data_IF_155799609125
#
_entry.id   IF_155799609125
#
_cell.length_a   1.000
_cell.length_b   1.000
_cell.length_c   1.000
_cell.angle_alpha   90.00
_cell.angle_beta   90.00
_cell.angle_gamma   90.00
#
_symmetry.space_group_name_H-M   'P 1'
#
loop_
_entity.id
_entity.type
_entity.pdbx_description
1 polymer ?
#
# COMPACT_ATOMS: atom_id res chain seq x y z
N UNK A 1 46.16 -22.31 31.31
CA UNK A 1 46.22 -20.93 31.58
C UNK A 1 44.92 -20.11 31.63
N UNK A 2 43.80 -19.72 32.36
CA UNK A 2 42.69 -19.39 33.03
C UNK A 2 42.66 -18.21 31.61
N UNK A 3 42.19 -17.84 30.66
CA UNK A 3 41.99 -16.77 29.73
C UNK A 3 41.37 -15.74 30.86
N UNK A 4 42.11 -14.61 31.19
CA UNK A 4 41.90 -13.41 31.79
C UNK A 4 40.85 -12.67 31.31
N UNK A 5 40.22 -12.86 30.20
CA UNK A 5 39.38 -11.87 29.69
C UNK A 5 38.47 -12.72 28.95
N UNK A 6 37.27 -12.94 28.96
CA UNK A 6 36.24 -13.82 28.30
C UNK A 6 35.35 -12.61 27.79
N UNK A 7 35.09 -12.12 26.44
CA UNK A 7 33.97 -11.20 25.71
C UNK A 7 32.98 -11.72 24.77
N UNK A 8 32.37 -12.51 25.61
CA UNK A 8 30.83 -12.81 24.44
C UNK A 8 30.42 -11.81 24.14
N UNK A 9 29.50 -11.56 23.04
CA UNK A 9 28.44 -10.94 22.40
C UNK A 9 27.07 -11.29 23.17
N UNK A 10 26.39 -10.17 23.79
CA UNK A 10 25.05 -10.12 24.13
C UNK A 10 24.19 -10.46 22.94
N UNK A 11 22.97 -10.87 23.05
CA UNK A 11 21.50 -10.54 22.20
C UNK A 11 21.62 -9.14 21.87
N UNK A 12 21.88 -8.83 21.12
CA UNK A 12 21.76 -7.80 20.02
C UNK A 12 20.45 -7.01 20.19
N UNK A 13 20.22 -6.19 20.85
CA UNK A 13 18.75 -5.82 20.97
C UNK A 13 18.13 -5.27 19.71
N UNK A 14 16.93 -6.01 18.89
CA UNK A 14 16.12 -5.73 17.91
C UNK A 14 15.96 -3.95 18.00
N UNK A 15 16.77 -3.43 16.98
CA UNK A 15 16.22 -2.27 16.70
C UNK A 15 14.43 -2.05 16.18
N UNK A 16 13.86 -1.65 17.55
CA UNK A 16 12.51 -1.60 17.21
C UNK A 16 12.08 -0.08 16.85
N UNK A 17 13.13 0.53 15.95
CA UNK A 17 12.93 1.85 14.94
C UNK A 17 12.69 1.30 13.74
N UNK A 18 11.40 0.19 13.72
CA UNK A 18 10.94 0.29 12.29
C UNK A 18 10.06 1.45 12.17
N UNK A 19 10.67 2.02 10.71
CA UNK A 19 9.73 3.46 10.57
C UNK A 19 8.47 2.33 10.41
N UNK A 20 6.83 3.32 10.86
CA UNK A 20 5.63 2.95 10.60
C UNK A 20 5.20 2.71 9.31
N UNK A 21 6.15 2.94 7.89
CA UNK A 21 5.59 2.76 6.81
C UNK A 21 5.70 1.18 6.46
N UNK A 22 6.66 0.36 7.51
CA UNK A 22 6.59 -1.19 7.43
C UNK A 22 5.82 -1.99 7.97
N UNK A 23 4.59 -1.35 8.34
CA UNK A 23 3.70 -1.53 9.07
C UNK A 23 2.46 -1.65 8.67
N UNK A 24 1.79 -3.09 8.37
CA UNK A 24 0.57 -3.83 7.44
C UNK A 24 -0.66 -3.67 8.17
N UNK A 25 -1.23 -4.05 7.46
CA UNK A 25 -2.38 -4.34 7.95
C UNK A 25 -3.23 -5.48 6.74
N UNK A 26 -3.60 -6.88 6.99
CA UNK A 26 -4.52 -7.80 6.45
C UNK A 26 -5.58 -8.16 7.11
N UNK A 27 -6.80 -7.81 6.38
CA UNK A 27 -7.91 -8.11 6.39
C UNK A 27 -8.59 -9.08 5.25
N UNK A 28 -9.08 -10.33 5.95
CA UNK A 28 -10.13 -11.06 5.65
C UNK A 28 -11.14 -11.58 6.03
N UNK A 29 -12.35 -12.59 4.94
CA UNK A 29 -12.85 -13.43 6.12
C UNK A 29 -12.12 -14.88 6.33
N UNK A 30 -11.07 -15.05 7.31
CA UNK A 30 -10.59 -15.97 7.59
C UNK A 30 -11.46 -17.34 7.80
N UNK A 31 -12.30 -17.64 8.63
CA UNK A 31 -13.43 -18.29 9.25
C UNK A 31 -13.16 -18.64 10.38
N UNK A 32 -12.87 -19.94 10.78
CA UNK A 32 -11.95 -20.02 12.28
C UNK A 32 -10.93 -20.58 12.39
N UNK A 33 -10.21 -19.22 13.07
CA UNK A 33 -8.42 -19.42 12.95
C UNK A 33 -8.13 -19.73 14.62
N UNK A 34 -7.65 -20.98 14.95
CA UNK A 34 -7.72 -20.97 16.10
C UNK A 34 -7.80 -22.93 16.63
N UNK A 35 -6.29 -23.18 16.42
CA UNK A 35 -6.02 -24.56 16.97
C UNK A 35 -5.09 -24.36 17.65
N UNK A 36 -4.09 -23.02 17.80
CA UNK A 36 -2.96 -22.97 18.75
C UNK A 36 -3.01 -22.45 19.93
N UNK A 37 -1.95 -21.79 20.79
CA UNK A 37 -1.74 -21.34 22.26
C UNK A 37 -2.94 -20.29 22.00
N UNK A 38 -3.56 -19.84 21.42
CA UNK A 38 -4.06 -18.83 21.21
C UNK A 38 -5.05 -18.89 19.90
N UNK A 39 -5.88 -17.66 19.72
CA UNK A 39 -6.78 -18.29 19.24
C UNK A 39 -6.97 -16.16 18.01
N UNK A 40 -7.60 -16.45 17.02
CA UNK A 40 -7.99 -15.25 16.27
C UNK A 40 -9.26 -15.15 15.93
N UNK A 41 -9.80 -14.65 16.87
CA UNK A 41 -11.35 -14.97 16.99
C UNK A 41 -11.99 -13.96 15.62
N UNK A 42 -13.03 -14.63 15.06
CA UNK A 42 -13.65 -13.76 14.34
C UNK A 42 -13.98 -11.85 14.38
N UNK A 43 -13.68 -10.94 14.51
CA UNK A 43 -14.04 -9.69 14.86
C UNK A 43 -12.92 -9.34 15.68
N UNK A 44 -11.92 -10.27 15.52
CA UNK A 44 -10.45 -9.68 15.87
C UNK A 44 -9.33 -9.70 15.57
N UNK A 45 -8.10 -9.07 15.79
CA UNK A 45 -6.81 -8.66 14.99
C UNK A 45 -5.99 -9.21 16.00
N UNK A 46 -4.79 -9.75 15.35
CA UNK A 46 -3.40 -9.89 15.90
C UNK A 46 -2.80 -9.62 15.08
N UNK A 47 -1.46 -9.02 16.30
CA UNK A 47 -0.08 -8.42 15.98
C UNK A 47 0.84 -9.51 15.49
N UNK A 48 1.63 -9.97 14.44
CA UNK A 48 2.34 -10.28 13.48
C UNK A 48 4.26 -9.84 13.07
N UNK A 49 5.15 -9.96 14.22
CA UNK A 49 6.54 -9.46 14.12
C UNK A 49 6.83 -10.04 13.26
N UNK A 50 6.82 -11.53 12.86
CA UNK A 50 7.62 -12.66 11.77
C UNK A 50 6.25 -13.83 11.61
N UNK A 51 6.84 -14.25 10.55
CA UNK A 51 5.97 -15.55 10.12
C UNK A 51 5.96 -16.82 10.85
N UNK A 52 6.62 -16.94 12.04
CA UNK A 52 7.14 -17.92 12.37
C UNK A 52 5.69 -17.50 14.07
N UNK A 53 5.11 -16.22 14.28
CA UNK A 53 4.28 -16.12 15.03
C UNK A 53 2.86 -16.29 14.63
N UNK A 54 2.74 -17.30 13.14
CA UNK A 54 1.16 -17.44 12.99
C UNK A 54 0.78 -18.75 13.74
N UNK A 55 2.48 -19.69 14.37
CA UNK A 55 2.06 -21.16 15.11
C UNK A 55 1.21 -20.53 16.55
N UNK A 56 1.38 -19.56 16.89
CA UNK A 56 0.36 -19.38 18.31
C UNK A 56 -0.80 -19.12 17.95
N UNK A 57 -1.36 -18.81 16.66
CA UNK A 57 -2.65 -18.69 16.47
C UNK A 57 -2.85 -20.11 16.00
N UNK A 58 -2.54 -20.99 15.48
CA UNK A 58 -2.94 -22.14 14.87
C UNK A 58 -2.72 -22.11 13.11
N UNK A 59 -2.25 -20.67 12.99
CA UNK A 59 -2.48 -21.16 11.13
C UNK A 59 -1.07 -21.59 10.61
N UNK A 60 -1.52 -22.16 9.76
CA UNK A 60 -0.47 -22.99 9.15
C UNK A 60 -1.37 -23.50 7.79
N UNK A 61 0.05 -24.17 7.17
CA UNK A 61 -0.14 -24.73 5.35
C UNK A 61 -1.21 -25.81 5.75
N UNK A 62 -1.42 -26.41 6.73
CA UNK A 62 -2.59 -27.17 6.71
C UNK A 62 -4.07 -26.92 6.99
N UNK A 63 -3.96 -26.19 7.90
CA UNK A 63 -5.04 -25.33 8.18
C UNK A 63 -5.79 -24.50 7.33
N UNK A 64 -4.95 -23.18 7.26
CA UNK A 64 -5.20 -22.16 6.62
C UNK A 64 -3.86 -21.59 5.26
N UNK A 65 -4.52 -22.81 4.23
CA UNK A 65 -3.31 -22.57 3.44
C UNK A 65 -3.30 -21.40 2.83
N UNK A 66 -3.64 -20.09 1.87
CA UNK A 66 -4.02 -19.37 1.32
C UNK A 66 -3.59 -18.22 2.56
N UNK A 67 -4.21 -18.09 3.56
CA UNK A 67 -3.96 -17.01 4.67
C UNK A 67 -1.89 -17.14 5.05
N UNK A 68 -1.88 -18.50 4.99
CA UNK A 68 -0.52 -18.63 5.60
C UNK A 68 0.21 -18.46 4.90
N UNK A 69 -0.17 -18.20 3.30
CA UNK A 69 0.76 -18.14 2.11
C UNK A 69 0.94 -16.60 2.12
N UNK A 70 -0.14 -16.00 2.06
CA UNK A 70 -0.22 -14.52 1.99
C UNK A 70 0.72 -13.93 3.10
N UNK A 71 0.70 -14.46 4.91
CA UNK A 71 1.32 -13.80 5.91
C UNK A 71 3.06 -14.02 5.48
N UNK A 72 3.06 -15.32 4.92
CA UNK A 72 4.18 -15.81 5.08
C UNK A 72 5.19 -15.10 3.52
N UNK A 73 4.39 -14.70 2.70
CA UNK A 73 5.01 -14.32 1.32
C UNK A 73 5.43 -12.62 2.15
N UNK A 74 4.22 -12.21 2.36
CA UNK A 74 4.39 -10.42 3.44
C UNK A 74 5.69 -10.34 4.15
N UNK A 75 6.45 -11.76 5.45
CA UNK A 75 7.34 -11.41 5.49
C UNK A 75 8.69 -11.87 4.84
N UNK A 76 8.42 -12.92 3.78
CA UNK A 76 9.65 -13.10 2.80
C UNK A 76 10.00 -11.76 2.35
N UNK A 77 8.89 -11.02 1.62
CA UNK A 77 9.55 -10.03 0.89
C UNK A 77 10.16 -8.75 1.84
N UNK A 78 8.80 -8.08 2.65
CA UNK A 78 8.90 -7.43 3.59
C UNK A 78 10.23 -7.03 4.68
N UNK A 79 10.82 -8.20 4.88
CA UNK A 79 12.23 -8.54 5.65
C UNK A 79 12.56 -7.83 6.89
N UNK A 80 13.42 -7.55 7.18
CA UNK A 80 13.04 -7.08 8.51
C UNK A 80 12.88 -5.67 8.78
N UNK A 81 12.10 -5.65 9.74
CA UNK A 81 11.24 -5.04 10.71
C UNK A 81 9.84 -5.01 9.70
N UNK A 82 9.36 -5.75 9.15
CA UNK A 82 8.02 -5.67 8.68
C UNK A 82 7.50 -6.43 10.33
N UNK A 83 6.15 -5.48 10.57
CA UNK A 83 4.96 -6.27 11.22
C UNK A 83 3.52 -6.11 10.44
N UNK A 84 2.87 -7.14 11.06
CA UNK A 84 1.41 -7.39 9.83
C UNK A 84 0.38 -7.58 11.08
N UNK A 85 -0.35 -6.44 11.25
CA UNK A 85 -1.80 -7.11 11.57
C UNK A 85 -2.54 -7.64 11.25
N UNK A 86 -3.26 -8.82 11.41
CA UNK A 86 -4.18 -9.93 10.53
C UNK A 86 -5.12 -9.63 11.44
N UNK A 87 -6.45 -9.29 10.85
CA UNK A 87 -8.08 -9.00 11.35
C UNK A 87 -8.82 -9.91 10.54
N UNK A 88 -9.39 -10.93 11.12
CA UNK A 88 -10.48 -12.08 10.90
C UNK A 88 -11.59 -11.50 10.64
N UNK A 89 -12.36 -11.04 10.06
CA UNK A 89 -13.44 -9.95 9.48
C UNK A 89 -14.71 -11.36 10.15
N UNK A 90 -15.75 -10.72 10.94
CA UNK A 90 -16.76 -12.05 10.73
C UNK A 90 -17.28 -11.90 9.82
N UNK A 91 -17.70 -13.07 9.05
CA UNK A 91 -18.56 -13.03 7.74
C UNK A 91 -19.92 -13.05 7.74
N UNK A 92 -20.74 -12.46 7.75
CA UNK A 92 -22.24 -12.48 8.17
C UNK A 92 -22.63 -13.13 6.45
N UNK A 93 -23.79 -13.13 6.77
CA UNK A 93 -24.52 -13.94 5.29
C UNK A 93 -24.77 -13.31 4.59
N UNK A 94 -24.19 -13.01 3.20
CA UNK A 94 -24.26 -12.86 1.61
C UNK A 94 -23.53 -11.17 2.22
N UNK A 95 -22.48 -11.22 2.92
CA UNK A 95 -21.23 -10.52 2.69
C UNK A 95 -20.71 -10.56 1.61
N UNK A 96 -20.38 -9.53 0.71
CA UNK A 96 -19.15 -9.56 -0.37
C UNK A 96 -18.04 -8.93 -0.22
N UNK A 97 -17.17 -8.61 -0.96
CA UNK A 97 -15.96 -7.98 -0.59
C UNK A 97 -15.93 -6.42 -0.52
N UNK A 98 -17.09 -5.64 -0.53
CA UNK A 98 -17.19 -3.93 -0.26
C UNK A 98 -18.02 -4.36 1.15
N UNK A 99 -18.46 -5.23 1.94
CA UNK A 99 -18.65 -5.15 3.19
C UNK A 99 -17.94 -5.33 4.06
N UNK A 100 -16.91 -6.52 3.63
CA UNK A 100 -15.91 -6.53 4.24
C UNK A 100 -14.55 -5.70 4.88
N UNK A 101 -14.17 -4.44 3.27
CA UNK A 101 -13.70 -3.46 3.15
C UNK A 101 -14.34 -2.38 4.08
N UNK A 102 -15.58 -1.98 3.94
CA UNK A 102 -16.57 -1.14 4.99
C UNK A 102 -16.72 -1.70 6.51
N UNK A 103 -16.21 -2.74 6.78
CA UNK A 103 -16.32 -3.62 8.13
C UNK A 103 -15.99 -2.64 9.33
N UNK A 104 -16.76 -2.81 10.43
CA UNK A 104 -16.40 -1.74 11.63
C UNK A 104 -15.40 -2.05 12.35
N UNK A 105 -14.69 -3.77 12.20
CA UNK A 105 -13.70 -3.78 13.01
C UNK A 105 -12.23 -3.96 11.89
N UNK A 106 -12.63 -3.08 10.84
CA UNK A 106 -11.41 -2.69 10.13
C UNK A 106 -10.96 -0.88 10.83
N UNK A 107 -11.97 -0.30 10.38
CA UNK A 107 -12.06 0.59 11.62
C UNK A 107 -11.45 0.90 12.84
N UNK A 108 -11.87 -0.42 13.43
CA UNK A 108 -11.63 -0.29 14.73
C UNK A 108 -9.88 -0.83 15.20
N UNK A 109 -9.51 -1.78 14.35
CA UNK A 109 -8.22 -2.14 14.17
C UNK A 109 -6.84 -0.68 13.74
N UNK A 110 -7.23 -0.14 12.76
CA UNK A 110 -6.92 1.17 12.60
C UNK A 110 -6.79 2.06 13.47
N UNK A 111 -8.25 2.39 13.81
CA UNK A 111 -7.84 3.37 15.01
C UNK A 111 -6.85 2.55 16.61
N UNK A 112 -7.41 1.20 16.53
CA UNK A 112 -6.64 0.89 17.94
C UNK A 112 -5.03 0.63 17.64
N UNK A 113 -4.61 0.83 16.68
CA UNK A 113 -3.01 0.92 16.54
C UNK A 113 -2.56 2.31 16.36
N UNK A 114 -3.67 2.91 17.19
CA UNK A 114 -2.90 4.76 16.71
C UNK A 114 -2.44 5.08 15.21
N UNK A 115 -3.29 4.09 14.17
CA UNK A 115 -2.23 4.81 13.06
C UNK A 115 -1.40 4.60 12.53
N UNK A 116 -0.41 3.14 13.73
CA UNK A 116 0.37 3.12 13.25
C UNK A 116 0.45 1.58 11.44
N UNK A 117 -0.31 1.43 11.80
CA UNK A 117 -0.66 0.54 10.00
C UNK A 117 -0.63 1.67 8.75
N UNK A 118 0.01 1.17 7.90
CA UNK A 118 0.39 2.16 6.82
C UNK A 118 -0.19 1.80 5.41
N UNK A 119 0.05 0.54 5.26
CA UNK A 119 -0.84 -0.33 3.95
C UNK A 119 -1.92 -1.46 4.30
N UNK A 120 -2.82 -1.54 4.05
CA UNK A 120 -3.69 -2.15 3.87
C UNK A 120 -4.05 -2.87 3.14
N UNK A 121 -3.92 -4.15 3.28
CA UNK A 121 -4.46 -5.10 2.12
C UNK A 121 -6.07 -5.88 2.75
N UNK A 122 -6.52 -6.46 1.80
CA UNK A 122 -7.68 -6.93 1.76
C UNK A 122 -7.67 -8.47 1.09
N UNK A 123 -7.91 -9.32 1.68
CA UNK A 123 -7.73 -10.98 0.95
C UNK A 123 -9.28 -11.32 0.77
N UNK A 124 -9.86 -11.62 -0.01
CA UNK A 124 -11.01 -12.22 -0.85
C UNK A 124 -10.92 -12.87 -1.91
N UNK A 125 -11.82 -13.99 -2.09
CA UNK A 125 -11.97 -15.24 -2.99
C UNK A 125 -13.23 -14.60 -3.13
N UNK A 126 -14.08 -14.97 -4.36
CA UNK A 126 -15.29 -15.01 -4.35
C UNK A 126 -15.59 -15.92 -4.58
N UNK A 127 -16.97 -16.47 -4.20
CA UNK A 127 -17.77 -18.07 -4.56
C UNK A 127 -17.66 -18.53 -5.95
N UNK A 128 -17.52 -19.57 -6.54
CA UNK A 128 -17.32 -20.29 -7.82
C UNK A 128 -18.26 -19.87 -8.51
N UNK A 129 -19.48 -19.62 -7.87
CA UNK A 129 -20.78 -18.41 -9.01
C UNK A 129 -20.89 -17.58 -8.83
N UNK A 130 -19.26 -16.47 -8.75
CA UNK A 130 -19.63 -15.24 -8.40
C UNK A 130 -19.76 -14.43 -10.34
N UNK A 131 -20.56 -13.74 -10.47
CA UNK A 131 -20.74 -12.78 -11.77
C UNK A 131 -19.93 -12.26 -12.17
N UNK A 132 -19.24 -11.66 -13.27
CA UNK A 132 -18.10 -11.35 -14.01
C UNK A 132 -18.81 -10.28 -14.74
N UNK A 133 -18.36 -9.03 -14.61
CA UNK A 133 -19.00 -7.81 -15.39
C UNK A 133 -17.43 -7.17 -16.05
N UNK A 134 -17.53 -6.78 -17.30
CA UNK A 134 -15.95 -6.20 -17.36
C UNK A 134 -14.90 -6.69 -17.72
N UNK A 135 -14.83 -8.45 -17.41
CA UNK A 135 -13.23 -8.92 -17.45
C UNK A 135 -13.85 -9.13 -15.98
N UNK A 136 -14.16 -8.37 -14.83
CA UNK A 136 -13.55 -8.17 -13.19
C UNK A 136 -15.13 -9.43 -12.84
N UNK A 137 -14.50 -10.05 -11.53
CA UNK A 137 -15.68 -10.03 -10.44
C UNK A 137 -16.38 -9.31 -9.98
N UNK A 138 -17.30 -9.06 -10.14
CA UNK A 138 -18.82 -8.06 -10.41
C UNK A 138 -18.54 -7.48 -8.85
N UNK A 139 -18.17 -7.95 -7.58
CA UNK A 139 -17.59 -7.06 -6.73
C UNK A 139 -16.61 -6.15 -6.53
N UNK A 140 -15.35 -6.29 -7.27
CA UNK A 140 -14.59 -5.48 -7.27
C UNK A 140 -14.67 -3.88 -7.37
N UNK A 141 -15.15 -3.68 -8.51
CA UNK A 141 -15.65 -2.19 -8.49
C UNK A 141 -16.32 -1.87 -7.32
N UNK A 142 -17.61 -2.38 -6.46
CA UNK A 142 -17.68 -1.71 -5.16
C UNK A 142 -17.07 -1.86 -4.30
N UNK A 143 -15.84 -2.67 -4.09
CA UNK A 143 -14.83 -3.26 -3.08
C UNK A 143 -13.84 -1.96 -3.88
N UNK A 144 -13.18 -1.44 -4.58
CA UNK A 144 -12.60 -0.16 -5.27
C UNK A 144 -12.68 0.95 -4.43
N UNK A 145 -14.82 1.57 -4.53
CA UNK A 145 -15.21 1.96 -4.09
C UNK A 145 -15.55 2.33 -2.57
N UNK A 146 -15.93 1.03 -1.78
CA UNK A 146 -15.42 1.00 -0.29
C UNK A 146 -13.88 1.30 0.26
N UNK A 147 -12.95 0.80 -0.21
CA UNK A 147 -11.55 1.15 -0.24
C UNK A 147 -11.63 2.79 -0.11
N UNK A 148 -11.37 3.01 -1.00
CA UNK A 148 -11.87 4.47 -1.42
C UNK A 148 -12.09 5.34 -0.40
N UNK A 149 -13.46 5.23 -0.26
CA UNK A 149 -14.18 5.48 1.16
C UNK A 149 -13.29 5.44 2.47
N UNK A 150 -12.78 4.06 2.55
CA UNK A 150 -12.16 4.04 3.97
C UNK A 150 -10.93 4.39 3.82
N UNK A 151 -10.54 4.93 2.55
CA UNK A 151 -8.62 5.79 2.78
C UNK A 151 -9.84 7.16 3.00
N UNK A 152 -10.24 7.66 2.55
CA UNK A 152 -10.78 9.04 2.69
C UNK A 152 -11.30 9.56 4.29
N UNK A 153 -11.72 8.05 5.09
CA UNK A 153 -12.20 8.29 6.32
C UNK A 153 -10.79 8.36 6.98
N UNK A 154 -10.16 7.68 6.65
CA UNK A 154 -8.20 7.51 7.12
C UNK A 154 -7.63 8.69 7.61
N UNK A 155 -7.59 9.64 5.81
CA UNK A 155 -7.30 10.72 5.80
C UNK A 155 -7.72 11.69 6.81
N UNK A 156 -9.10 12.02 6.84
CA UNK A 156 -10.18 12.84 7.75
C UNK A 156 -9.46 12.82 9.57
N UNK A 157 -9.24 11.01 9.50
CA UNK A 157 -8.80 11.36 10.83
C UNK A 157 -7.01 11.13 11.35
N UNK A 158 -6.37 11.48 10.27
CA UNK A 158 -5.37 11.49 10.44
C UNK A 158 -4.20 10.36 10.76
N UNK A 159 -4.80 9.13 9.84
CA UNK A 159 -3.90 8.34 9.55
C UNK A 159 -4.07 7.77 8.76
N UNK A 160 -3.76 8.22 7.56
CA UNK A 160 -3.91 7.98 6.05
C UNK A 160 -3.36 6.90 5.44
N UNK A 161 -3.89 5.39 4.69
CA UNK A 161 -3.08 4.47 4.81
C UNK A 161 -3.37 4.36 2.94
N UNK A 162 -2.87 3.26 1.99
CA UNK A 162 -2.97 3.09 0.82
C UNK A 162 -3.18 1.79 0.95
N UNK A 163 -4.41 1.53 0.31
CA UNK A 163 -5.22 0.25 0.19
C UNK A 163 -5.04 -0.86 -0.98
N UNK A 164 -4.49 -2.29 -0.64
CA UNK A 164 -4.66 -3.46 -1.39
C UNK A 164 -5.52 -4.09 -1.36
N UNK A 165 -6.30 -4.15 -2.83
CA UNK A 165 -7.61 -5.02 -2.90
C UNK A 165 -6.90 -6.56 -3.89
N UNK A 166 -7.42 -7.60 -3.06
CA UNK A 166 -6.98 -9.11 -3.89
C UNK A 166 -8.28 -9.00 -4.92
N UNK A 167 -8.27 -8.98 -6.43
CA UNK A 167 -9.27 -9.77 -7.38
C UNK A 167 -8.68 -10.95 -7.41
N UNK A 168 -9.50 -11.97 -6.94
CA UNK A 168 -9.02 -13.21 -7.06
C UNK A 168 -10.49 -13.43 -8.14
N UNK A 169 -10.45 -14.80 -8.57
CA UNK A 169 -11.67 -15.49 -9.53
C UNK A 169 -11.99 -15.04 -10.76
N UNK A 170 -10.66 -14.24 -11.76
CA UNK A 170 -10.67 -13.71 -12.51
C UNK A 170 -11.49 -14.72 -13.98
N UNK A 171 -12.16 -14.43 -14.82
CA UNK A 171 -12.13 -15.24 -16.21
C UNK A 171 -10.96 -15.48 -16.98
N UNK A 172 -11.36 -15.17 -18.04
CA UNK A 172 -10.27 -16.04 -19.51
C UNK A 172 -9.68 -13.76 -19.00
N UNK A 173 -8.31 -14.03 -19.05
CA UNK A 173 -7.42 -12.78 -19.23
C UNK A 173 -7.36 -12.29 -20.94
N UNK A 174 -7.63 -11.38 -20.78
CA UNK A 174 -8.12 -10.47 -22.05
C UNK A 174 -8.18 -8.98 -22.20
N UNK A 175 -6.94 -8.32 -22.22
CA UNK A 175 -6.91 -6.89 -22.29
C UNK A 175 -8.32 -5.88 -22.68
N UNK A 176 -8.17 -6.70 -23.64
CA UNK A 176 -9.81 -5.67 -24.40
C UNK A 176 -10.87 -5.59 -23.82
N UNK A 177 -11.31 -6.78 -23.24
CA UNK A 177 -12.40 -6.80 -22.51
C UNK A 177 -12.28 -6.48 -20.75
N UNK A 178 -11.19 -6.45 -20.26
CA UNK A 178 -11.25 -6.07 -19.10
C UNK A 178 -11.11 -4.38 -18.55
N UNK A 179 -11.96 -4.09 -17.39
CA UNK A 179 -12.37 -2.82 -17.25
C UNK A 179 -11.28 -1.87 -16.95
N UNK A 180 -10.99 -0.64 -17.50
CA UNK A 180 -10.22 0.31 -17.57
C UNK A 180 -10.03 0.55 -15.93
N UNK A 181 -8.90 0.47 -15.08
CA UNK A 181 -9.52 0.75 -13.68
C UNK A 181 -8.63 2.16 -13.30
N UNK A 182 -8.15 2.72 -14.33
CA UNK A 182 -7.65 4.06 -14.32
C UNK A 182 -8.76 5.29 -15.22
N UNK A 183 -9.89 4.47 -15.67
CA UNK A 183 -11.03 4.95 -16.16
C UNK A 183 -11.97 5.12 -15.45
N UNK A 184 -12.62 4.75 -14.48
CA UNK A 184 -13.62 4.13 -13.30
C UNK A 184 -14.42 5.29 -13.37
N UNK A 185 -15.69 5.28 -13.55
CA UNK A 185 -17.26 5.62 -13.86
C UNK A 185 -18.39 5.57 -12.79
N UNK A 186 -18.61 6.70 -11.96
CA UNK A 186 -20.24 6.46 -11.60
C UNK A 186 -20.85 7.41 -12.19
N UNK A 187 -22.09 6.42 -12.61
CA UNK A 187 -23.17 7.62 -13.21
C UNK A 187 -22.80 8.54 -14.33
N UNK A 188 -21.50 8.09 -15.05
CA UNK A 188 -21.08 8.54 -16.39
C UNK A 188 -20.32 10.02 -15.95
N UNK A 189 -19.68 9.70 -14.30
CA UNK A 189 -19.00 10.75 -14.12
C UNK A 189 -17.46 10.03 -13.96
N UNK A 190 -16.65 10.30 -14.08
CA UNK A 190 -14.98 9.76 -13.88
C UNK A 190 -15.30 10.00 -12.29
N UNK A 191 -14.57 8.64 -11.82
CA UNK A 191 -14.31 8.63 -10.08
C UNK A 191 -12.75 8.30 -10.02
N UNK A 192 -11.94 8.93 -9.44
CA UNK A 192 -10.34 8.93 -9.49
C UNK A 192 -10.64 7.89 -7.90
N UNK A 193 -9.62 6.63 -7.56
CA UNK A 193 -9.66 6.67 -6.63
C UNK A 193 -8.04 5.81 -6.06
N UNK A 194 -7.19 7.00 -5.96
CA UNK A 194 -6.00 7.39 -5.76
C UNK A 194 -4.97 6.44 -4.59
N UNK A 195 -6.19 5.92 -3.84
CA UNK A 195 -5.29 5.38 -2.86
C UNK A 195 -6.20 3.94 -2.63
N UNK A 196 -6.42 3.15 -3.90
CA UNK A 196 -6.92 2.03 -3.93
C UNK A 196 -5.82 1.31 -5.71
N UNK A 197 -5.23 -0.07 -4.95
CA UNK A 197 -4.67 -0.56 -5.61
C UNK A 197 -5.29 -2.07 -6.39
N UNK A 198 -5.31 -2.84 -7.38
CA UNK A 198 -5.86 -4.21 -7.49
C UNK A 198 -4.75 -4.74 -7.61
N UNK A 199 -4.48 -6.25 -7.03
CA UNK A 199 -3.58 -7.27 -7.30
C UNK A 199 -4.19 -8.54 -8.40
N UNK A 200 -3.71 -8.87 -9.69
CA UNK A 200 -4.51 -9.99 -10.10
C UNK A 200 -3.17 -10.75 -10.43
N UNK A 201 -1.92 -10.48 -9.49
CA UNK A 201 -1.26 -11.26 -10.07
C UNK A 201 -1.19 -12.73 -9.14
N UNK A 202 -0.61 -13.89 -9.35
CA UNK A 202 -0.56 -15.18 -8.78
C UNK A 202 0.80 -15.64 -8.95
N UNK A 203 1.44 -16.30 -7.48
CA UNK A 203 1.91 -16.89 -8.08
C UNK A 203 1.69 -18.76 -7.86
N UNK A 204 1.60 -18.76 -9.74
CA UNK A 204 1.05 -19.65 -10.22
C UNK A 204 1.17 -21.30 -9.61
N UNK A 205 2.49 -21.90 -9.00
CA UNK A 205 3.02 -22.93 -8.76
C UNK A 205 2.27 -23.02 -7.44
N UNK A 206 2.19 -22.12 -6.29
CA UNK A 206 1.18 -22.46 -5.24
C UNK A 206 -0.37 -22.38 -5.75
N UNK A 207 -0.97 -21.73 -6.37
CA UNK A 207 -1.89 -21.79 -7.02
C UNK A 207 -2.91 -23.27 -7.44
N UNK A 208 -1.65 -23.83 -8.30
CA UNK A 208 -1.57 -25.07 -8.40
C UNK A 208 -2.34 -26.47 -7.32
N UNK A 209 -1.71 -26.05 -5.97
CA UNK A 209 -1.95 -26.42 -4.58
C UNK A 209 -3.16 -26.21 -4.48
N UNK A 210 -3.37 -25.69 -4.54
CA UNK A 210 -5.17 -24.96 -4.10
C UNK A 210 -6.74 -25.88 -5.10
N UNK A 211 -7.32 -25.71 -4.50
CA UNK A 211 -8.62 -26.28 -5.49
C UNK A 211 -10.15 -25.15 -5.27
N UNK A 212 -10.64 -25.11 -6.18
CA UNK A 212 -12.21 -24.39 -6.60
C UNK A 212 -11.61 -23.24 -6.23
N UNK A 213 -12.68 -22.02 -5.85
CA UNK A 213 -12.22 -21.13 -6.61
C UNK A 213 -10.96 -19.99 -5.76
N UNK A 214 -10.49 -21.01 -4.43
CA UNK A 214 -9.25 -20.80 -4.44
C UNK A 214 -7.97 -20.56 -5.10
N UNK A 215 -7.96 -21.57 -6.01
CA UNK A 215 -6.92 -21.83 -7.11
C UNK A 215 -6.78 -20.30 -8.40
N UNK A 216 -7.52 -19.40 -7.92
CA UNK A 216 -8.10 -18.24 -8.37
C UNK A 216 -8.05 -16.96 -7.51
N UNK A 217 -7.27 -17.27 -6.49
CA UNK A 217 -6.29 -16.32 -5.86
C UNK A 217 -5.79 -15.03 -6.13
N UNK A 218 -5.56 -13.74 -5.58
CA UNK A 218 -4.19 -13.11 -5.98
C UNK A 218 -3.68 -12.53 -4.98
N UNK A 219 -2.25 -12.86 -5.17
CA UNK A 219 -1.32 -12.70 -3.88
C UNK A 219 -1.37 -11.01 -3.70
N UNK A 220 -1.95 -10.72 -2.52
CA UNK A 220 -2.27 -9.86 -1.61
C UNK A 220 -0.58 -9.78 -0.62
N UNK A 221 -0.36 -10.76 -0.62
CA UNK A 221 0.62 -10.91 0.79
C UNK A 221 1.81 -10.57 0.43
N UNK A 222 2.33 -10.76 -1.07
CA UNK A 222 3.58 -10.26 -1.74
C UNK A 222 3.17 -8.74 -2.30
N UNK A 223 2.09 -8.68 -2.76
CA UNK A 223 1.98 -7.03 -3.17
C UNK A 223 1.92 -5.58 -1.54
N UNK A 224 1.79 -6.10 -0.59
CA UNK A 224 2.17 -5.68 0.85
C UNK A 224 3.35 -5.75 1.21
N UNK A 225 3.81 -7.46 0.99
CA UNK A 225 5.51 -7.34 1.45
C UNK A 225 6.24 -6.12 0.25
N UNK A 226 6.03 -6.18 -0.49
CA UNK A 226 6.58 -5.24 -1.60
C UNK A 226 6.68 -4.03 -1.26
N UNK A 227 5.55 -3.24 -0.83
CA UNK A 227 5.08 -2.47 -0.19
C UNK A 227 5.86 -1.95 0.93
N UNK A 228 6.03 -2.68 2.37
CA UNK A 228 6.51 -2.81 3.34
C UNK A 228 7.88 -2.94 3.01
N UNK A 229 8.91 -2.93 2.32
CA UNK A 229 9.68 -3.10 1.92
C UNK A 229 10.45 -1.52 1.51
N UNK A 230 9.86 -1.68 0.38
CA UNK A 230 10.21 -0.41 -0.65
C UNK A 230 10.23 0.94 0.36
N UNK A 231 10.87 2.12 0.43
CA UNK A 231 10.89 3.69 0.26
C UNK A 231 9.49 3.97 -0.41
N UNK A 232 8.74 4.97 1.02
CA UNK A 232 7.05 5.23 -0.12
C UNK A 232 7.46 5.90 -1.32
N UNK A 233 8.51 6.51 -1.74
CA UNK A 233 8.84 7.28 -3.12
C UNK A 233 9.03 6.07 -4.50
N UNK A 234 9.55 5.01 -3.88
CA UNK A 234 9.82 4.39 -4.78
C UNK A 234 8.64 2.95 -5.78
N UNK A 235 8.90 2.93 -6.90
CA UNK A 235 8.21 1.94 -7.38
C UNK A 235 8.19 0.41 -6.79
N UNK A 236 7.26 -0.13 -6.42
CA UNK A 236 7.55 -1.56 -5.20
C UNK A 236 7.62 -2.53 -6.64
N UNK A 237 7.81 -2.47 -7.76
CA UNK A 237 8.08 -3.28 -9.02
C UNK A 237 9.25 -3.23 -9.45
N UNK A 238 10.28 -1.77 -8.70
CA UNK A 238 11.26 -1.80 -9.28
C UNK A 238 12.62 -3.35 -9.44
N UNK A 239 12.85 -3.42 -10.59
CA UNK A 239 13.49 -4.77 -11.12
C UNK A 239 14.82 -4.76 -10.63
N UNK A 240 15.56 -3.69 -9.97
CA UNK A 240 17.11 -4.02 -9.31
C UNK A 240 16.37 -4.61 -7.66
N UNK A 241 15.77 -4.23 -6.83
CA UNK A 241 15.52 -4.30 -5.71
C UNK A 241 14.18 -5.10 -5.25
N UNK A 242 13.23 -5.56 -6.38
CA UNK A 242 11.76 -6.24 -6.00
C UNK A 242 11.76 -7.36 -6.54
N UNK A 243 12.73 -8.28 -6.60
CA UNK A 243 12.46 -9.57 -7.31
C UNK A 243 11.70 -10.45 -6.57
N UNK A 244 10.38 -11.06 -7.22
CA UNK A 244 9.81 -12.33 -5.86
C UNK A 244 10.01 -13.30 -6.19
N UNK A 245 10.99 -13.54 -7.04
CA UNK A 245 11.49 -15.18 -7.23
C UNK A 245 12.38 -15.99 -6.15
N UNK A 246 12.33 -16.57 -5.99
CA UNK A 246 12.83 -17.81 -4.89
C UNK A 246 13.04 -19.11 -5.04
N UNK A 247 13.97 -19.17 -6.04
CA UNK A 247 13.75 -20.51 -6.77
C UNK A 247 14.55 -21.31 -5.63
N UNK A 248 14.80 -21.28 -4.91
CA UNK A 248 15.31 -22.18 -4.04
C UNK A 248 14.25 -22.80 -3.01
N UNK A 249 13.08 -22.24 -2.85
CA UNK A 249 12.26 -22.02 -2.00
C UNK A 249 10.92 -22.41 -3.31
N UNK A 250 10.97 -22.59 -4.39
CA UNK A 250 9.71 -21.99 -5.45
C UNK A 250 8.87 -21.30 -5.95
N UNK A 251 8.77 -20.06 -5.00
CA UNK A 251 7.88 -18.79 -4.50
C UNK A 251 8.13 -17.77 -6.58
N UNK A 252 7.23 -17.76 -6.79
CA UNK A 252 7.47 -17.45 -7.76
C UNK A 252 8.48 -17.26 -9.22
N UNK A 253 8.51 -18.98 -9.18
CA UNK A 253 9.34 -19.22 -10.62
C UNK A 253 8.43 -19.07 -11.58
N UNK A 254 7.22 -19.41 -12.00
CA UNK A 254 5.81 -18.84 -12.70
C UNK A 254 5.13 -18.60 -12.03
N UNK A 255 4.99 -16.98 -12.75
CA UNK A 255 4.17 -15.76 -12.74
C UNK A 255 2.59 -16.17 -13.43
N UNK A 256 1.28 -16.21 -12.68
CA UNK A 256 0.16 -16.47 -13.46
C UNK A 256 -0.33 -15.43 -12.87
N UNK A 257 -1.73 -15.48 -13.61
CA UNK A 257 -2.81 -14.26 -13.10
C UNK A 257 -3.93 -14.90 -12.22
N UNK A 258 -5.06 -14.43 -11.40
CA UNK A 258 -6.07 -14.67 -10.74
C UNK A 258 -7.07 -15.38 -11.35
N UNK A 259 -7.23 -15.88 -13.12
CA UNK A 259 -7.75 -16.47 -13.81
C UNK A 259 -6.73 -18.28 -13.82
N UNK A 260 -6.05 -18.30 -13.15
CA UNK A 260 -5.06 -19.37 -13.32
C UNK A 260 -4.01 -19.76 -14.70
N UNK A 261 -4.13 -18.55 -15.74
CA UNK A 261 -3.85 -18.61 -16.86
C UNK A 261 -2.29 -17.99 -16.32
N UNK A 262 -0.64 -18.77 -17.01
CA UNK A 262 0.38 -18.27 -16.82
C UNK A 262 0.70 -16.79 -17.76
N UNK A 263 1.45 -16.21 -17.44
CA UNK A 263 2.01 -14.52 -17.83
C UNK A 263 2.36 -14.74 -18.80
N UNK A 264 3.29 -15.97 -19.18
CA UNK A 264 4.12 -16.37 -20.65
C UNK A 264 3.39 -16.65 -21.84
N UNK A 265 2.26 -17.13 -21.62
CA UNK A 265 0.81 -17.89 -22.29
C UNK A 265 -0.08 -16.33 -22.89
N UNK A 266 0.50 -15.29 -22.44
CA UNK A 266 -0.37 -13.80 -22.23
C UNK A 266 0.26 -12.72 -22.52
N UNK A 267 1.67 -12.82 -23.22
CA UNK A 267 2.62 -11.90 -23.39
C UNK A 267 1.75 -10.96 -24.16
N UNK A 268 1.09 -10.38 -25.28
CA UNK A 268 0.44 -9.84 -25.91
C UNK A 268 -0.58 -8.98 -25.26
N UNK A 269 -1.17 -9.40 -23.81
CA UNK A 269 -2.01 -9.17 -22.53
C UNK A 269 -1.32 -7.72 -22.33
N UNK A 270 -0.39 -7.83 -21.33
CA UNK A 270 0.37 -7.35 -20.53
C UNK A 270 0.63 -5.98 -20.66
N UNK A 271 0.91 -5.50 -21.89
CA UNK A 271 1.21 -4.07 -22.14
C UNK A 271 -0.75 -3.28 -21.79
N UNK A 272 -1.50 -4.48 -22.85
CA UNK A 272 -2.89 -3.97 -22.09
C UNK A 272 -2.76 -4.03 -20.78
N UNK A 273 -2.91 -4.42 -20.08
CA UNK A 273 -3.09 -4.64 -18.87
C UNK A 273 -2.71 -3.76 -17.80
N UNK A 274 -1.13 -2.91 -18.63
CA UNK A 274 -0.39 -2.22 -17.68
C UNK A 274 -0.92 -1.02 -17.52
N UNK A 275 -1.76 -0.70 -19.14
CA UNK A 275 -2.07 0.91 -19.01
C UNK A 275 -3.73 0.36 -18.20
N UNK A 276 -4.05 -0.30 -18.25
CA UNK A 276 -5.33 -0.38 -17.58
C UNK A 276 -5.05 0.12 -15.89
N UNK A 277 -4.06 -0.30 -15.48
CA UNK A 277 -3.92 -0.12 -13.93
C UNK A 277 -3.91 -1.70 -13.13
N UNK A 278 -3.93 -2.57 -13.69
CA UNK A 278 -3.45 -3.62 -13.11
C UNK A 278 -2.20 -4.28 -12.54
N UNK A 279 -1.86 -5.19 -11.65
CA UNK A 279 -1.05 -5.01 -10.73
C UNK A 279 -0.65 -6.48 -10.84
N UNK A 280 0.26 -6.82 -11.84
CA UNK A 280 0.70 -8.56 -11.76
C UNK A 280 2.17 -9.21 -11.96
N UNK A 281 2.66 -9.89 -11.84
CA UNK A 281 3.79 -10.42 -11.99
C UNK A 281 4.51 -10.32 -13.46
N UNK A 282 5.25 -10.25 -14.11
CA UNK A 282 6.13 -9.61 -14.85
C UNK A 282 7.52 -10.31 -15.42
N UNK A 283 8.41 -11.06 -16.35
CA UNK A 283 9.28 -11.42 -16.58
C UNK A 283 10.63 -10.52 -17.05
N UNK A 284 11.51 -10.34 -16.09
CA UNK A 284 12.79 -9.17 -16.87
C UNK A 284 13.30 -10.51 -16.25
N UNK A 285 14.36 -11.27 -17.66
CA UNK A 285 15.58 -12.00 -17.41
C UNK A 285 15.32 -13.14 -16.77
N UNK A 286 14.08 -13.68 -16.93
CA UNK A 286 14.25 -14.71 -15.93
C UNK A 286 13.90 -14.95 -14.11
N UNK A 287 13.73 -13.06 -13.72
CA UNK A 287 12.96 -13.02 -12.96
C UNK A 287 12.04 -12.69 -12.58
N UNK A 288 10.71 -12.90 -11.68
CA UNK A 288 9.52 -12.35 -11.88
C UNK A 288 9.41 -11.08 -10.81
N UNK A 289 9.45 -9.50 -11.46
CA UNK A 289 9.13 -8.29 -10.61
C UNK A 289 7.86 -7.83 -10.82
N UNK A 290 7.13 -7.39 -9.98
CA UNK A 290 5.76 -6.49 -9.99
C UNK A 290 5.70 -5.73 -11.79
N UNK A 291 4.94 -5.76 -12.43
CA UNK A 291 4.92 -4.91 -13.51
C UNK A 291 5.13 -3.61 -13.62
N UNK A 292 4.35 -2.56 -12.28
CA UNK A 292 4.45 -1.56 -11.95
C UNK A 292 3.29 -1.36 -10.61
N UNK A 293 3.45 0.08 -10.71
CA UNK A 293 2.72 0.03 -9.10
C UNK A 293 1.69 1.41 -9.13
N UNK A 294 0.70 0.74 -9.90
CA UNK A 294 -0.46 1.23 -10.45
C UNK A 294 -1.39 1.32 -9.25
N UNK A 295 -2.49 2.47 -9.38
CA UNK A 295 -3.81 2.67 -8.71
C UNK A 295 -4.85 2.54 -9.40
N UNK A 296 -5.94 3.05 -9.09
CA UNK A 296 -7.29 3.24 -9.35
C UNK A 296 -7.84 4.89 -10.01
N UNK A 297 -6.66 5.14 -10.42
CA UNK A 297 -6.83 6.97 -10.60
C UNK A 297 -6.14 7.35 -12.02
N UNK A 298 -7.03 8.21 -12.84
CA UNK A 298 -6.45 8.73 -13.93
C UNK A 298 -4.63 9.42 -13.80
N UNK A 299 -4.11 9.28 -15.08
CA UNK A 299 -2.74 10.19 -14.65
C UNK A 299 -3.19 11.32 -15.57
N UNK A 300 -2.87 12.34 -14.63
CA UNK A 300 -3.58 13.72 -15.32
C UNK A 300 -2.60 15.06 -14.40
N UNK A 301 -2.08 15.91 -15.11
CA UNK A 301 -1.54 17.15 -14.63
C UNK A 301 -2.36 18.02 -15.10
N UNK A 302 -2.79 19.10 -14.18
CA UNK A 302 -3.84 20.48 -14.34
C UNK A 302 -3.22 21.46 -14.59
N UNK A 303 -3.83 22.47 -14.99
CA UNK A 303 -3.41 23.78 -15.62
C UNK A 303 -2.19 24.16 -14.77
N UNK A 304 -2.49 24.07 -13.26
CA UNK A 304 -1.74 24.67 -12.27
C UNK A 304 -0.68 24.11 -12.14
N UNK A 305 -0.09 23.20 -12.44
CA UNK A 305 0.84 21.70 -12.46
C UNK A 305 0.48 20.91 -11.06
N UNK A 306 -0.97 20.90 -10.60
CA UNK A 306 -1.40 19.68 -9.68
C UNK A 306 -1.16 18.29 -10.75
N UNK A 307 -0.47 17.17 -10.08
CA UNK A 307 -0.79 15.76 -10.48
C UNK A 307 -1.29 14.95 -9.79
N UNK A 308 -2.08 13.89 -10.02
CA UNK A 308 -3.07 12.93 -9.79
C UNK A 308 -2.25 11.79 -8.84
N UNK A 309 -2.64 11.46 -8.00
CA UNK A 309 -1.32 10.41 -7.56
C UNK A 309 -2.31 9.03 -8.16
N UNK A 310 -1.43 9.03 -9.36
CA UNK A 310 -1.83 7.83 -10.51
C UNK A 310 -0.76 7.02 -10.16
N UNK A 311 -0.15 6.66 -8.69
CA UNK A 311 0.58 5.57 -8.14
C UNK A 311 0.62 5.25 -6.88
N UNK A 312 1.30 4.20 -6.69
CA UNK A 312 0.91 3.63 -4.98
C UNK A 312 2.63 4.63 -4.42
N UNK A 313 3.72 4.48 -5.82
CA UNK A 313 4.27 5.63 -4.36
C UNK A 313 4.41 6.67 -4.84
N UNK A 314 3.50 8.01 -5.68
CA UNK A 314 2.65 9.05 -5.69
C UNK A 314 1.56 8.79 -3.91
N UNK A 315 1.22 8.10 -3.74
CA UNK A 315 -0.07 8.04 -2.84
C UNK A 315 0.43 7.51 -1.64
N UNK A 316 1.34 6.79 -1.17
CA UNK A 316 1.90 6.30 -0.12
C UNK A 316 3.09 7.60 0.56
N UNK A 317 3.90 8.03 -0.52
CA UNK A 317 4.52 9.50 -0.31
C UNK A 317 3.68 10.48 0.09
N UNK A 318 2.20 11.12 -0.24
CA UNK A 318 1.23 11.88 0.04
C UNK A 318 0.65 11.40 1.57
N UNK A 319 0.37 10.29 1.85
CA UNK A 319 -0.02 9.99 2.82
C UNK A 319 0.95 9.78 3.99
N UNK A 320 2.59 9.98 3.86
CA UNK A 320 3.69 9.78 4.70
C UNK A 320 3.85 11.35 4.69
N UNK A 321 3.66 12.19 4.12
CA UNK A 321 3.75 13.63 3.89
C UNK A 321 2.62 13.92 4.90
N UNK A 322 1.65 13.57 4.97
CA UNK A 322 0.06 14.25 5.58
C UNK A 322 0.59 14.13 7.41
N UNK A 323 1.07 12.45 7.23
CA UNK A 323 1.47 12.21 8.53
C UNK A 323 1.99 12.85 9.32
N UNK A 324 3.56 13.59 8.60
CA UNK A 324 4.80 14.08 9.21
C UNK A 324 4.58 15.74 9.43
N UNK A 325 3.97 16.05 8.35
CA UNK A 325 3.14 17.59 8.82
C UNK A 325 1.90 17.64 9.87
N UNK A 326 1.04 16.71 10.01
CA UNK A 326 0.44 16.03 11.02
C UNK A 326 1.06 16.29 12.68
N UNK A 327 2.13 15.54 12.92
CA UNK A 327 3.31 15.57 13.88
C UNK A 327 3.87 16.76 14.24
N UNK A 328 4.11 17.27 13.00
CA UNK A 328 4.92 18.96 12.93
C UNK A 328 3.73 19.92 13.46
N UNK A 329 2.68 20.03 13.25
CA UNK A 329 1.78 21.17 13.40
C UNK A 329 0.87 21.07 14.74
N UNK A 330 0.62 19.18 15.37
CA UNK A 330 -0.27 19.29 16.39
C UNK A 330 0.23 19.69 17.57
N UNK A 331 1.43 20.32 17.81
CA UNK A 331 2.20 20.67 18.49
C UNK A 331 2.20 22.23 19.41
N UNK A 332 0.66 22.59 17.57
CA UNK A 332 0.89 24.03 17.68
C UNK A 332 -0.22 24.45 17.81
N UNK A 333 -1.46 23.82 18.24
CA UNK A 333 -2.95 23.39 18.38
C UNK A 333 -2.96 24.65 19.41
N UNK A 334 -3.96 25.05 19.56
CA UNK A 334 -3.96 26.03 20.58
C UNK A 334 -2.93 26.89 21.08
N UNK A 335 -1.79 26.80 20.65
CA UNK A 335 -0.78 27.64 21.09
C UNK A 335 -0.72 29.29 20.51
N UNK A 336 0.14 30.11 21.98
CA UNK A 336 -0.69 31.66 21.30
C UNK A 336 0.42 32.17 21.16
N UNK A 337 0.28 33.37 19.91
CA UNK A 337 1.21 33.47 19.39
C UNK A 337 1.13 35.24 19.06
N UNK A 338 2.17 36.17 19.61
CA UNK A 338 1.83 37.67 18.95
C UNK A 338 0.93 38.36 17.62
N UNK A 339 0.31 39.16 18.05
CA UNK A 339 -0.23 39.60 16.91
C UNK A 339 -0.01 40.98 16.96
N UNK A 340 -0.01 41.74 15.74
CA UNK A 340 0.74 43.18 15.50
C UNK A 340 -0.23 43.77 16.37
N UNK A 341 -0.15 44.61 16.65
CA UNK A 341 -0.80 45.28 17.57
C UNK A 341 -2.22 46.39 16.87
N UNK A 342 -1.56 47.09 15.85
CA UNK A 342 -2.34 47.50 15.38
C UNK A 342 -2.77 47.34 14.07
N UNK A 343 -2.78 46.10 13.31
CA UNK A 343 -3.67 45.45 12.37
C UNK A 343 -3.88 44.20 12.88
N UNK A 344 -3.64 43.22 13.79
CA UNK A 344 -4.44 42.21 15.00
C UNK A 344 -4.10 40.92 13.70
N UNK A 345 -3.32 41.52 12.93
CA UNK A 345 -2.64 40.06 11.98
C UNK A 345 -1.17 39.57 12.62
N UNK A 346 -0.95 38.37 12.07
CA UNK A 346 0.51 37.56 12.22
C UNK A 346 2.07 38.51 11.69
N UNK A 347 2.47 39.17 12.60
CA UNK A 347 3.45 39.56 11.95
C UNK A 347 4.57 38.77 11.12
N UNK A 348 5.72 39.31 10.00
CA UNK A 348 6.10 38.57 9.69
C UNK A 348 7.00 37.27 10.02
N UNK A 349 7.61 37.52 11.12
CA UNK A 349 8.38 36.72 12.22
C UNK A 349 7.55 35.54 12.22
N UNK A 350 6.41 35.68 12.66
CA UNK A 350 5.61 34.56 12.99
C UNK A 350 4.94 34.01 11.68
N UNK A 351 4.92 34.37 10.76
CA UNK A 351 4.63 33.78 9.62
C UNK A 351 5.83 32.84 9.40
N UNK A 352 7.09 33.50 9.16
CA UNK A 352 8.06 32.90 9.06
C UNK A 352 8.67 31.25 9.81
N UNK A 353 8.27 32.09 10.97
CA UNK A 353 8.13 30.67 11.91
C UNK A 353 7.14 29.29 11.58
N UNK A 354 6.46 29.77 11.01
CA UNK A 354 5.29 28.34 10.79
C UNK A 354 5.29 27.45 9.71
N UNK A 355 5.97 28.84 8.57
CA UNK A 355 6.81 28.01 7.30
C UNK A 355 7.47 27.49 7.40
N UNK A 356 8.69 27.30 8.65
CA UNK A 356 9.64 27.08 8.73
C UNK A 356 9.24 25.31 9.13
N UNK A 357 8.65 25.43 10.23
CA UNK A 357 8.20 24.21 10.65
C UNK A 357 8.02 23.31 9.60
N UNK A 358 7.06 23.93 8.50
CA UNK A 358 6.32 22.53 7.76
C UNK A 358 7.75 22.55 6.31
N UNK A 359 8.86 22.99 6.07
CA UNK A 359 9.71 23.35 5.37
C UNK A 359 11.07 22.39 5.73
N UNK A 360 10.85 22.15 7.40
CA UNK A 360 12.23 21.75 8.08
C UNK A 360 11.37 19.70 7.90
N UNK A 361 10.05 20.10 8.16
CA UNK A 361 9.48 18.09 7.57
C UNK A 361 10.19 17.92 6.07
N UNK A 362 9.46 19.00 5.03
CA UNK A 362 10.29 18.47 3.35
C UNK A 362 11.98 18.67 3.57
N UNK A 363 12.36 19.55 3.98
CA UNK A 363 13.73 19.22 4.24
C UNK A 363 14.41 17.76 4.79
N UNK A 364 13.78 17.46 6.21
CA UNK A 364 14.12 15.84 6.02
C UNK A 364 13.56 14.83 5.56
N UNK A 365 12.31 15.23 4.80
CA UNK A 365 11.89 13.74 3.78
C UNK A 365 12.74 13.90 2.79
N UNK A 366 13.04 15.10 2.41
CA UNK A 366 14.00 15.03 0.76
C UNK A 366 15.46 14.78 0.92
N UNK A 367 16.20 15.04 2.62
CA UNK A 367 17.44 14.43 2.69
C UNK A 367 17.60 12.77 3.39
N UNK A 368 16.04 12.29 3.29
CA UNK A 368 15.73 10.73 3.31
C UNK A 368 15.77 10.32 1.82
N UNK A 369 15.77 11.23 0.59
CA UNK A 369 15.15 10.59 -0.44
C UNK A 369 13.88 10.27 -1.37
N UNK A 370 12.75 10.76 -0.13
CA UNK A 370 11.30 10.46 0.02
C UNK A 370 10.85 11.46 -0.83
N UNK A 371 11.42 12.85 -1.43
CA UNK A 371 10.92 13.90 -2.48
C UNK A 371 11.86 14.20 -2.96
N UNK A 372 11.82 15.28 -4.09
CA UNK A 372 12.68 16.18 -4.43
C UNK A 372 12.76 17.79 -3.76
N UNK A 373 11.83 18.03 -3.73
CA UNK A 373 11.60 18.79 -2.66
C UNK A 373 10.37 19.61 -2.47
N UNK A 374 10.06 20.42 -1.22
CA UNK A 374 8.98 20.84 -0.76
C UNK A 374 8.69 22.45 -0.05
N UNK A 375 7.93 23.15 -0.16
CA UNK A 375 7.55 24.57 0.21
C UNK A 375 6.23 24.82 0.96
N UNK A 376 6.01 24.97 2.23
CA UNK A 376 4.91 25.81 2.97
C UNK A 376 4.97 27.37 2.94
N UNK A 377 3.45 27.93 2.36
CA UNK A 377 2.95 29.12 2.80
C UNK A 377 2.16 28.94 3.23
N UNK A 378 2.29 30.21 4.50
CA UNK A 378 1.32 30.57 5.65
C UNK A 378 0.43 31.94 4.58
N UNK A 379 -0.78 31.74 5.40
CA UNK A 379 -1.86 33.01 5.13
C UNK A 379 -1.48 34.09 6.62
N UNK A 380 -0.57 35.11 5.98
CA UNK A 380 -0.37 36.47 6.88
C UNK A 380 -1.64 36.86 7.40
N UNK A 381 -2.54 37.09 6.78
CA UNK A 381 -4.21 37.32 6.90
C UNK A 381 -5.05 36.43 7.88
N UNK A 382 -4.97 35.11 8.25
CA UNK A 382 -5.11 34.10 9.00
C UNK A 382 -5.44 34.79 10.58
N UNK A 383 -6.87 34.94 11.18
CA UNK A 383 -7.54 35.30 11.73
C UNK A 383 -7.39 34.57 13.08
N UNK A 384 -6.44 34.68 14.18
CA UNK A 384 -6.09 33.60 15.18
C UNK A 384 -7.01 34.41 16.40
N UNK A 385 -7.82 35.32 16.65
CA UNK A 385 -8.04 36.41 17.60
C UNK A 385 -9.77 35.85 17.72
N UNK A 386 -10.41 35.74 17.00
CA UNK A 386 -12.15 35.75 17.24
C UNK A 386 -12.59 34.59 15.96
N UNK A 387 -13.74 34.05 16.05
CA UNK A 387 -14.23 32.99 15.45
C UNK A 387 -13.69 31.51 15.76
N UNK A 388 -13.30 31.15 14.82
CA UNK A 388 -12.51 29.27 14.63
C UNK A 388 -11.18 29.82 14.95
N UNK A 389 -10.37 30.47 15.01
CA UNK A 389 -9.03 31.24 15.01
C UNK A 389 -8.24 30.39 14.26
N UNK A 390 -8.48 30.08 13.05
CA UNK A 390 -8.10 29.41 12.26
C UNK A 390 -6.30 29.82 11.31
N UNK A 391 -5.36 28.76 11.27
CA UNK A 391 -4.52 28.90 10.79
C UNK A 391 -4.14 28.63 9.34
N UNK A 392 -4.10 29.31 8.40
CA UNK A 392 -3.94 28.63 6.56
C UNK A 392 -3.00 28.06 6.26
N UNK A 393 -2.50 27.18 6.08
CA UNK A 393 -1.13 26.71 5.26
C UNK A 393 -1.17 26.42 4.54
N UNK A 394 -1.24 26.11 3.12
CA UNK A 394 -0.77 25.32 2.17
C UNK A 394 0.90 24.93 1.76
N UNK A 395 0.63 23.34 1.78
CA UNK A 395 1.78 22.75 1.49
C UNK A 395 2.05 22.16 0.27
N UNK A 396 3.26 22.49 -0.47
CA UNK A 396 3.54 22.34 -2.16
C UNK A 396 4.27 20.82 -1.85
N UNK A 397 4.75 20.26 -2.56
CA UNK A 397 5.88 18.69 -2.91
C UNK A 397 6.02 18.40 -3.81
N UNK A 398 7.34 18.22 -4.76
CA UNK A 398 7.96 17.53 -5.72
C UNK A 398 8.29 16.22 -5.66
N UNK A 399 7.89 15.38 -6.12
CA UNK A 399 7.78 13.83 -6.05
C UNK A 399 9.55 13.36 -6.58
N UNK A 400 10.05 12.40 -6.10
CA UNK A 400 10.58 11.69 -6.74
C UNK A 400 10.72 11.45 -8.27
N UNK A 401 11.24 11.30 -9.43
CA UNK A 401 11.16 10.74 -10.46
C UNK A 401 11.62 9.51 -10.69
N UNK A 402 10.83 8.58 -11.36
CA UNK A 402 10.62 7.39 -11.93
C UNK A 402 11.56 6.83 -13.01
N UNK A 403 12.13 5.74 -13.85
CA UNK A 403 12.49 5.91 -14.79
C UNK A 403 11.74 4.62 -15.58
N UNK A 404 10.50 4.88 -16.42
CA UNK A 404 10.08 3.59 -17.00
C UNK A 404 10.06 2.91 -18.04
N UNK A 405 11.20 3.73 -19.13
CA UNK A 405 11.93 2.80 -19.81
C UNK A 405 13.19 3.89 -20.27
N UNK A 406 14.42 2.92 -20.66
CA UNK A 406 15.35 3.23 -21.24
C UNK A 406 15.66 2.98 -23.07
N UNK A 407 15.24 4.36 -23.44
CA UNK A 407 15.69 3.69 -24.78
C UNK A 407 17.35 4.31 -25.69
N UNK A 408 17.86 3.27 -26.03
CA UNK A 408 19.26 3.58 -26.81
C UNK A 408 19.60 2.82 -27.96
N UNK A 409 20.50 3.58 -28.81
CA UNK A 409 20.66 2.83 -30.04
C UNK A 409 22.06 2.81 -30.51
N UNK A 410 22.42 1.58 -30.51
CA UNK A 410 23.75 1.00 -30.71
C UNK A 410 24.05 1.26 -32.58
N UNK A 411 25.44 1.69 -32.35
CA UNK A 411 25.96 1.77 -33.96
C UNK A 411 27.58 1.18 -33.78
N UNK A 412 27.42 0.44 -35.02
CA UNK A 412 28.59 -0.18 -35.16
C UNK A 412 29.45 0.95 -36.05
N UNK A 413 30.58 1.51 -35.99
CA UNK A 413 31.08 2.44 -36.90
C UNK A 413 32.72 1.74 -37.12
N UNK A 414 33.32 2.43 -38.49
CA UNK A 414 34.32 1.98 -38.45
C UNK A 414 35.36 3.16 -38.15
N UNK A 415 34.95 4.47 -37.23
CA UNK A 415 36.14 5.09 -36.12
C UNK A 415 34.85 5.87 -35.39
N UNK A 416 35.64 6.12 -33.96
CA UNK A 416 34.39 6.94 -33.00
C UNK A 416 34.82 8.23 -32.68
#
# INVERSE_FOLDING_TARGET
MSNRVNISKGKVGRSVLGSYEKISGLAGYFGAVGSGKTTLAEGEYALLAAATDMAAYGISEAANPLLYHHISEYFRIGGKGAQLYVLNVRKVENAGFAELVADKSVQRMIAGTDGKIFNLGFAYVPADASAVVDGLPAEIVPAIRAAQKLADWTQQTNRPVHIALECAGLGNVTAATMLDLRDLQTDGVPTDCPQVSVMIGQDWDFAETLKGSQQKYADIGVLLGCMAVQPVSYNIGEVATMMLTDANRGNWVNAGFSSHEKVKEKESELDGLNRKGYIFGEYYSGVVCLNDDHVCARIVEDKDGNMSESTIALSRTNCKVMRELYAAYLTKVKSTVPVDPKTGKMGTGTVKYFEDIGNDVFSNMAARQELSGGETEVDGDSNLMIGERVLKVFFRWVPMGCIGSIDGTVNIKTSI
#
